data_IF_881028621741
#
_entry.id   IF_881028621741
#
_cell.length_a   1.000
_cell.length_b   1.000
_cell.length_c   1.000
_cell.angle_alpha   90.00
_cell.angle_beta   90.00
_cell.angle_gamma   90.00
#
_symmetry.space_group_name_H-M   'P 1'
#
loop_
_entity.id
_entity.type
_entity.pdbx_description
1 polymer ?
#
# COMPACT_ATOMS: atom_id res chain seq x y z
N UNK A 1 12.12 -66.91 -14.98
CA UNK A 1 12.35 -66.32 -13.60
C UNK A 1 13.23 -65.08 -14.15
N UNK A 2 14.46 -64.97 -14.52
CA UNK A 2 15.07 -63.43 -14.61
C UNK A 2 14.19 -62.48 -15.18
N UNK A 3 13.34 -62.77 -15.89
CA UNK A 3 12.96 -61.57 -16.45
C UNK A 3 11.28 -60.97 -15.82
N UNK A 4 10.83 -61.80 -14.73
CA UNK A 4 9.80 -61.02 -13.98
C UNK A 4 10.57 -60.22 -12.79
N UNK A 5 12.09 -60.73 -12.61
CA UNK A 5 12.70 -60.17 -11.55
C UNK A 5 12.90 -58.45 -12.14
N UNK A 6 13.27 -58.27 -12.90
CA UNK A 6 13.75 -57.23 -13.52
C UNK A 6 12.19 -55.99 -14.34
N UNK A 7 11.20 -56.62 -14.25
CA UNK A 7 9.97 -56.25 -14.72
C UNK A 7 9.50 -55.80 -12.97
N UNK A 8 9.62 -56.07 -11.63
CA UNK A 8 9.37 -55.89 -10.72
C UNK A 8 9.78 -54.93 -9.96
N UNK A 9 11.38 -54.86 -10.54
CA UNK A 9 12.40 -53.82 -9.80
C UNK A 9 12.64 -52.49 -11.18
N UNK A 10 12.14 -52.67 -11.96
CA UNK A 10 11.79 -51.59 -12.89
C UNK A 10 10.35 -50.86 -12.59
N UNK A 11 9.49 -51.68 -11.85
CA UNK A 11 8.10 -50.78 -11.26
C UNK A 11 8.33 -50.18 -10.25
N UNK A 12 9.49 -50.21 -9.50
CA UNK A 12 9.60 -50.53 -8.52
C UNK A 12 10.80 -48.41 -8.30
N UNK A 13 11.12 -48.70 -9.19
CA UNK A 13 11.72 -46.82 -9.24
C UNK A 13 10.77 -45.63 -10.35
N UNK A 14 10.02 -46.35 -10.81
CA UNK A 14 9.03 -45.64 -11.28
C UNK A 14 8.24 -44.63 -10.27
N UNK A 15 8.42 -44.88 -8.81
CA UNK A 15 7.28 -45.09 -7.84
C UNK A 15 8.08 -43.71 -6.89
N UNK A 16 9.22 -43.35 -7.08
CA UNK A 16 9.33 -42.07 -6.01
C UNK A 16 8.96 -40.70 -6.39
N UNK A 17 7.32 -41.04 -5.95
CA UNK A 17 6.54 -39.60 -6.78
C UNK A 17 7.17 -39.22 -4.76
N UNK A 18 7.99 -38.10 -4.99
CA UNK A 18 8.05 -37.15 -3.83
C UNK A 18 6.75 -36.80 -3.49
N UNK A 19 6.42 -37.72 -2.03
CA UNK A 19 5.31 -36.75 -1.72
C UNK A 19 5.17 -35.78 -1.32
N UNK A 20 4.19 -34.63 -1.40
CA UNK A 20 3.91 -33.80 -0.66
C UNK A 20 4.00 -33.42 0.77
N UNK A 21 4.68 -33.01 1.54
CA UNK A 21 4.84 -32.88 2.77
C UNK A 21 4.00 -32.36 3.44
N UNK A 22 3.71 -32.57 4.75
CA UNK A 22 2.84 -31.43 5.66
C UNK A 22 3.24 -30.18 5.66
N UNK A 23 4.69 -30.60 5.46
CA UNK A 23 5.44 -28.98 5.72
C UNK A 23 4.93 -27.77 4.30
N UNK A 24 5.01 -28.59 3.27
CA UNK A 24 4.16 -28.38 1.68
C UNK A 24 3.14 -27.42 1.90
N UNK A 25 2.11 -28.20 2.89
CA UNK A 25 0.37 -27.87 2.48
C UNK A 25 0.59 -26.96 3.60
N UNK A 26 1.45 -26.69 4.62
CA UNK A 26 1.26 -25.35 5.70
C UNK A 26 2.01 -24.15 5.18
N UNK A 27 2.90 -24.45 4.35
CA UNK A 27 3.58 -22.63 3.44
C UNK A 27 2.29 -22.88 2.82
N UNK A 28 2.02 -23.45 1.93
CA UNK A 28 0.99 -23.46 0.77
C UNK A 28 -0.67 -22.71 1.73
N UNK A 29 -0.42 -23.19 3.19
CA UNK A 29 -2.11 -22.01 3.57
C UNK A 29 -1.41 -21.01 4.27
N UNK A 30 -0.61 -20.66 4.75
CA UNK A 30 0.29 -19.47 4.91
C UNK A 30 0.40 -18.86 3.68
N UNK A 31 0.76 -19.17 2.62
CA UNK A 31 1.01 -18.27 1.87
C UNK A 31 -0.65 -17.71 1.19
N UNK A 32 -1.43 -18.34 1.60
CA UNK A 32 -2.54 -18.11 0.70
C UNK A 32 -3.40 -17.15 1.66
N UNK A 33 -2.99 -17.19 2.90
CA UNK A 33 -3.24 -16.43 3.92
C UNK A 33 -2.73 -15.68 3.14
N UNK A 34 -1.61 -14.95 3.60
CA UNK A 34 -1.10 -13.45 3.36
C UNK A 34 -1.66 -12.87 2.21
N UNK A 35 -1.50 -13.40 0.77
CA UNK A 35 -1.52 -13.05 -0.49
C UNK A 35 -3.29 -12.80 -0.30
N UNK A 36 -4.12 -13.14 0.50
CA UNK A 36 -5.46 -12.73 0.47
C UNK A 36 -5.66 -11.40 1.57
N UNK A 37 -4.72 -11.17 2.91
CA UNK A 37 -5.20 -10.30 3.80
C UNK A 37 -4.70 -9.18 3.61
N UNK A 38 -3.24 -9.33 3.44
CA UNK A 38 -2.38 -8.41 2.72
C UNK A 38 -2.56 -7.07 1.85
N UNK A 39 -2.41 -5.92 2.17
CA UNK A 39 -2.38 -4.86 1.05
C UNK A 39 -1.18 -4.47 0.84
N UNK A 40 -0.90 -4.44 -0.47
CA UNK A 40 0.36 -3.29 -1.08
C UNK A 40 0.07 -2.32 -1.71
N UNK A 41 0.46 -1.63 -1.58
CA UNK A 41 1.00 0.07 -2.00
C UNK A 41 2.08 -0.18 -2.91
N UNK A 42 0.89 0.48 -4.48
CA UNK A 42 1.89 0.45 -5.77
C UNK A 42 2.14 2.03 -6.13
N UNK A 43 2.86 2.26 -7.32
CA UNK A 43 2.65 3.81 -7.64
C UNK A 43 2.84 4.98 -6.96
N UNK A 44 3.58 4.79 -5.59
CA UNK A 44 3.90 5.82 -4.61
C UNK A 44 2.48 6.19 -4.10
N UNK A 45 1.76 5.49 -3.29
CA UNK A 45 0.78 5.50 -2.74
C UNK A 45 -0.41 5.50 -3.60
N UNK A 46 -0.65 5.61 -4.60
CA UNK A 46 -2.51 5.49 -5.32
C UNK A 46 -2.48 4.42 -5.44
N UNK A 47 -2.11 3.41 -5.87
CA UNK A 47 -2.57 1.97 -6.17
C UNK A 47 -2.33 1.12 -4.97
N UNK A 48 -3.19 0.32 -4.74
CA UNK A 48 -3.14 -0.97 -4.22
C UNK A 48 -3.31 -2.30 -4.96
N UNK A 49 -3.14 -3.18 -3.96
CA UNK A 49 -2.91 -4.40 -4.66
C UNK A 49 -3.43 -5.24 -2.97
N UNK A 50 -4.73 -5.98 -3.13
CA UNK A 50 -5.14 -7.03 -2.05
C UNK A 50 -5.01 -8.56 -2.77
N UNK A 51 -4.96 -9.68 -2.42
CA UNK A 51 -5.32 -11.19 -2.95
C UNK A 51 -4.93 -11.35 -4.78
N UNK A 52 -3.84 -10.83 -4.89
CA UNK A 52 -3.22 -10.39 -6.11
C UNK A 52 -3.72 -9.46 -7.33
N UNK A 53 -5.28 -8.49 -6.63
CA UNK A 53 -5.90 -7.84 -7.78
C UNK A 53 -5.97 -6.12 -6.99
N UNK A 54 -6.45 -5.27 -8.37
CA UNK A 54 -6.23 -4.08 -7.65
C UNK A 54 -7.38 -3.82 -6.52
N UNK A 55 -6.76 -3.41 -6.08
CA UNK A 55 -7.71 -2.84 -4.56
C UNK A 55 -8.45 -1.30 -5.16
N UNK A 56 -9.40 -1.02 -5.25
CA UNK A 56 -9.53 0.39 -5.68
C UNK A 56 -10.23 0.73 -4.28
N UNK A 57 -9.58 1.97 -3.81
CA UNK A 57 -9.63 2.37 -2.99
C UNK A 57 -10.19 3.47 -3.14
N UNK A 58 -11.05 3.92 -3.56
CA UNK A 58 -11.91 5.33 -4.15
C UNK A 58 -11.13 6.53 -4.33
N UNK A 59 -12.52 7.47 -4.07
CA UNK A 59 -12.08 9.02 -4.57
C UNK A 59 -11.35 9.66 -2.75
N UNK A 60 -11.80 8.72 -1.89
CA UNK A 60 -11.55 9.35 -0.39
C UNK A 60 -10.92 7.85 0.20
N UNK A 61 -10.23 7.23 -0.31
CA UNK A 61 -9.74 5.97 0.33
C UNK A 61 -10.67 5.42 0.71
N UNK A 62 -12.16 5.19 0.73
CA UNK A 62 -13.10 4.79 1.86
C UNK A 62 -13.19 2.92 1.79
N UNK A 63 -12.22 2.81 1.09
CA UNK A 63 -12.25 0.99 1.06
C UNK A 63 -11.49 1.13 2.24
N UNK A 64 -9.96 1.65 1.92
CA UNK A 64 -8.32 1.51 2.60
C UNK A 64 -9.25 2.04 3.75
N UNK A 65 -9.87 2.97 4.31
CA UNK A 65 -10.28 3.13 5.61
C UNK A 65 -11.06 2.11 5.86
N UNK A 66 -11.84 1.15 5.70
CA UNK A 66 -12.14 0.30 6.22
C UNK A 66 -11.46 -0.66 6.36
N UNK A 67 -10.74 -1.43 5.99
CA UNK A 67 -9.74 -2.34 6.13
C UNK A 67 -8.75 -1.74 7.18
N UNK A 68 -8.55 -0.66 7.48
CA UNK A 68 -8.26 -0.03 8.79
C UNK A 68 -9.15 -0.29 10.30
N UNK A 69 -10.17 -0.14 10.25
CA UNK A 69 -11.52 0.04 11.48
C UNK A 69 -10.41 -1.26 12.01
N UNK A 70 -10.21 -2.67 11.62
CA UNK A 70 -9.84 -3.82 11.97
C UNK A 70 -8.32 -3.64 12.90
N UNK A 71 -7.56 -2.67 12.71
CA UNK A 71 -6.55 -2.03 13.34
C UNK A 71 -6.42 -0.63 13.75
N UNK A 72 -6.63 -0.52 15.14
CA UNK A 72 -6.78 0.90 16.06
C UNK A 72 -5.52 1.47 15.53
N UNK A 73 -4.53 0.74 16.02
CA UNK A 73 -2.91 1.47 15.83
C UNK A 73 -2.94 2.05 14.36
N UNK A 74 -3.07 1.02 13.32
CA UNK A 74 -2.77 1.29 12.05
C UNK A 74 -3.97 2.33 11.53
N UNK A 75 -5.58 2.67 12.12
CA UNK A 75 -6.52 3.55 12.05
C UNK A 75 -6.11 5.33 12.65
N UNK A 76 -4.84 4.98 13.34
CA UNK A 76 -4.50 6.26 14.26
C UNK A 76 -3.59 6.86 13.24
N UNK A 77 -2.54 6.06 12.73
CA UNK A 77 -1.47 6.27 11.70
C UNK A 77 -2.61 6.67 10.30
N UNK A 78 -3.27 6.18 9.57
CA UNK A 78 -4.16 6.59 8.66
C UNK A 78 -4.61 7.99 8.39
N UNK A 79 -5.00 8.05 9.75
CA UNK A 79 -5.98 9.51 10.12
C UNK A 79 -4.95 10.82 10.40
N UNK A 80 -3.73 10.28 10.87
CA UNK A 80 -2.54 11.21 10.93
C UNK A 80 -1.84 11.58 8.94
N UNK A 81 -1.52 10.71 8.16
CA UNK A 81 -1.44 10.88 7.07
C UNK A 81 -2.24 11.41 6.35
N UNK A 82 -4.10 11.15 6.42
CA UNK A 82 -5.06 11.87 5.69
C UNK A 82 -4.58 13.56 6.25
N UNK A 83 -4.56 13.83 7.64
CA UNK A 83 -4.18 15.17 8.11
C UNK A 83 -3.07 15.66 7.38
N UNK A 84 -1.97 15.36 7.43
CA UNK A 84 -0.56 15.63 6.84
C UNK A 84 -1.25 15.92 5.03
N UNK A 85 -1.26 14.63 4.34
CA UNK A 85 -1.87 15.02 2.87
C UNK A 85 -3.04 16.18 3.15
N UNK A 86 -3.76 16.23 3.38
CA UNK A 86 -4.60 17.48 3.42
C UNK A 86 -3.52 19.26 3.08
N UNK A 87 -2.72 18.98 4.38
CA UNK A 87 -1.57 20.08 4.43
C UNK A 87 -0.76 20.29 3.38
N UNK A 88 -0.28 19.06 2.77
CA UNK A 88 0.23 19.33 1.38
C UNK A 88 -0.34 19.59 0.67
N UNK A 89 -1.61 19.04 0.32
CA UNK A 89 -2.61 19.96 -0.47
C UNK A 89 -2.78 21.58 -0.60
N UNK A 90 -2.98 22.04 0.99
CA UNK A 90 -3.35 23.41 0.96
C UNK A 90 -1.73 24.16 0.63
N UNK A 91 -0.52 23.40 0.59
CA UNK A 91 0.39 24.11 0.71
C UNK A 91 0.97 24.20 -1.25
N UNK A 92 0.63 22.97 -1.82
CA UNK A 92 0.59 22.96 -2.79
C UNK A 92 -0.40 24.47 -3.73
N UNK A 93 -1.68 24.29 -3.30
CA UNK A 93 -2.40 25.41 -3.82
C UNK A 93 -1.99 26.90 -3.67
N UNK A 94 -1.05 26.55 -2.31
CA UNK A 94 -0.71 28.00 -1.73
C UNK A 94 0.66 28.46 -3.21
N UNK A 95 1.44 27.29 -2.72
CA UNK A 95 2.34 27.95 -3.88
C UNK A 95 2.07 28.04 -5.70
N UNK A 96 1.10 27.76 -5.91
CA UNK A 96 0.83 27.32 -7.08
C UNK A 96 0.49 28.92 -6.79
N UNK A 97 -0.77 29.94 -6.15
CA UNK A 97 -0.88 31.09 -5.80
C UNK A 97 -0.11 32.06 -5.55
N UNK A 98 0.80 31.84 -5.00
CA UNK A 98 1.67 32.37 -4.75
C UNK A 98 2.71 32.99 -6.15
N UNK A 99 2.79 31.84 -7.04
CA UNK A 99 3.50 31.76 -7.90
C UNK A 99 2.25 32.81 -9.12
N UNK A 100 1.07 32.17 -9.04
CA UNK A 100 0.68 33.35 -10.16
C UNK A 100 0.85 34.58 -9.77
N UNK A 101 0.13 34.89 -8.52
CA UNK A 101 0.15 36.59 -8.03
C UNK A 101 1.43 36.98 -8.60
N UNK A 102 2.70 36.70 -8.04
CA UNK A 102 4.15 36.67 -8.46
C UNK A 102 4.27 37.05 -10.13
N UNK A 103 3.67 36.16 -11.17
CA UNK A 103 3.08 36.77 -12.81
C UNK A 103 2.49 37.93 -12.91
N UNK A 104 1.52 38.18 -12.19
CA UNK A 104 0.57 39.26 -11.87
C UNK A 104 1.27 40.73 -11.69
N UNK A 105 2.24 40.75 -10.78
CA UNK A 105 2.81 41.70 -10.32
C UNK A 105 4.20 42.27 -11.25
N UNK A 106 4.44 41.25 -12.18
CA UNK A 106 5.88 41.71 -12.82
C UNK A 106 5.83 42.86 -14.26
N UNK A 107 4.15 43.05 -14.08
CA UNK A 107 4.02 44.03 -15.10
C UNK A 107 3.55 45.39 -14.39
N UNK A 108 3.55 45.42 -12.98
CA UNK A 108 2.98 46.70 -12.27
C UNK A 108 3.61 46.82 -11.42
N UNK A 109 4.74 46.37 -10.89
CA UNK A 109 5.79 46.88 -9.86
C UNK A 109 7.45 46.22 -9.69
N UNK A 110 7.76 45.93 -11.07
CA UNK A 110 8.98 45.39 -11.18
C UNK A 110 9.45 43.98 -10.90
N UNK A 111 10.85 43.71 -11.62
CA UNK A 111 11.12 42.32 -11.34
C UNK A 111 11.26 42.10 -9.10
N UNK A 112 11.86 43.08 -8.68
CA UNK A 112 12.00 42.54 -7.59
C UNK A 112 10.56 41.74 -6.30
N UNK A 113 9.56 42.40 -6.72
CA UNK A 113 8.35 41.17 -6.17
C UNK A 113 7.94 40.43 -6.64
N UNK A 114 8.17 40.22 -8.17
CA UNK A 114 8.39 38.85 -8.56
C UNK A 114 9.18 37.86 -8.30
N UNK A 115 10.05 37.97 -7.92
CA UNK A 115 11.26 37.22 -7.76
C UNK A 115 11.33 36.90 -6.20
N UNK A 116 10.30 37.87 -4.73
CA UNK A 116 9.73 37.90 -3.86
C UNK A 116 8.77 36.30 -3.72
N UNK A 117 7.98 36.96 -4.93
CA UNK A 117 6.75 36.03 -4.65
C UNK A 117 6.79 34.35 -5.00
N UNK A 118 7.83 34.60 -6.17
CA UNK A 118 8.40 33.43 -6.70
C UNK A 118 9.13 32.29 -5.38
N UNK A 119 10.41 32.91 -4.84
CA UNK A 119 10.74 32.50 -3.93
C UNK A 119 10.02 31.85 -2.80
N UNK A 120 8.51 32.46 -2.25
CA UNK A 120 7.69 32.05 -1.77
C UNK A 120 7.44 30.81 -1.76
N UNK A 121 7.00 31.07 -3.44
CA UNK A 121 6.06 29.68 -3.92
C UNK A 121 6.82 28.42 -3.83
N UNK A 122 8.31 28.59 -3.85
CA UNK A 122 9.38 27.64 -3.95
C UNK A 122 9.13 26.99 -2.53
N UNK A 123 9.69 27.86 -1.71
CA UNK A 123 9.87 27.57 -0.48
C UNK A 123 8.61 26.73 0.37
N UNK A 124 7.31 27.27 -0.16
CA UNK A 124 6.30 26.11 0.14
C UNK A 124 6.27 25.28 -0.77
N UNK A 125 6.44 25.45 -1.86
CA UNK A 125 6.53 23.89 -2.35
C UNK A 125 7.52 23.19 -2.01
N UNK A 126 8.70 23.14 -1.85
CA UNK A 126 9.32 22.36 -0.87
C UNK A 126 9.15 21.77 0.47
N UNK A 127 8.59 22.55 0.78
CA UNK A 127 7.74 22.64 2.66
C UNK A 127 7.10 21.47 2.45
N UNK A 128 5.91 21.52 1.31
CA UNK A 128 5.00 20.28 0.81
C UNK A 128 5.33 19.36 0.24
N UNK A 129 6.49 19.08 -0.04
CA UNK A 129 7.05 17.75 -0.32
C UNK A 129 7.74 17.22 0.63
N UNK A 130 8.51 17.96 1.65
CA UNK A 130 8.88 17.08 3.25
C UNK A 130 7.39 16.49 3.47
N UNK A 131 6.64 17.53 4.00
CA UNK A 131 4.91 16.96 4.54
C UNK A 131 4.14 16.05 3.58
N UNK A 132 4.42 15.67 2.23
CA UNK A 132 3.98 14.75 1.47
C UNK A 132 4.60 13.54 2.08
N UNK A 133 6.00 13.57 2.00
CA UNK A 133 7.04 12.45 2.17
C UNK A 133 6.92 12.44 3.56
N UNK A 134 6.87 12.90 4.61
CA UNK A 134 6.26 12.22 6.10
C UNK A 134 4.59 11.77 5.71
N UNK A 135 4.12 12.04 5.17
CA UNK A 135 2.51 11.41 5.26
C UNK A 135 2.67 10.36 4.21
N UNK A 136 3.74 9.76 3.07
CA UNK A 136 3.51 8.47 2.91
C UNK A 136 4.36 7.47 3.63
N UNK A 137 5.24 7.95 4.91
CA UNK A 137 5.86 7.25 5.45
C UNK A 137 4.83 6.80 6.65
N UNK A 138 3.69 7.22 6.98
CA UNK A 138 2.89 7.14 8.08
C UNK A 138 1.82 5.96 7.22
N UNK A 139 1.40 6.70 5.99
CA UNK A 139 0.84 5.54 5.31
C UNK A 139 1.27 4.33 5.05
N UNK A 140 2.60 3.92 4.94
CA UNK A 140 3.42 2.44 4.87
C UNK A 140 3.14 1.89 6.49
N UNK A 141 3.83 2.93 7.63
CA UNK A 141 3.54 2.35 8.34
C UNK A 141 2.41 1.66 9.25
N UNK A 142 0.75 2.64 8.85
CA UNK A 142 -0.24 2.17 8.87
C UNK A 142 -0.53 0.91 8.11
N UNK A 143 0.04 0.75 6.91
CA UNK A 143 -0.45 0.03 6.16
C UNK A 143 0.17 -1.56 6.67
N UNK A 144 1.15 -1.52 7.20
CA UNK A 144 2.19 -2.37 8.08
C UNK A 144 1.33 -2.82 9.49
N UNK A 145 0.86 -2.24 10.12
CA UNK A 145 -0.02 -2.39 11.35
C UNK A 145 -1.19 -3.27 10.81
N UNK A 146 -2.10 -2.73 9.79
CA UNK A 146 -3.02 -3.45 9.54
C UNK A 146 -2.76 -4.86 8.71
N UNK A 147 -1.76 -4.74 8.28
CA UNK A 147 -0.83 -6.24 7.82
C UNK A 147 -1.08 -7.06 8.87
N UNK A 148 0.26 -6.52 9.73
CA UNK A 148 0.83 -7.25 10.80
C UNK A 148 -0.97 -7.99 11.92
N UNK A 149 -1.72 -7.23 11.93
CA UNK A 149 -3.29 -7.28 12.78
C UNK A 149 -4.15 -8.35 12.36
N UNK A 150 -4.19 -8.40 10.82
CA UNK A 150 -4.51 -9.25 9.86
C UNK A 150 -4.45 -10.44 9.61
N UNK A 151 -2.95 -10.92 10.24
CA UNK A 151 -2.01 -11.72 9.95
C UNK A 151 -1.93 -12.51 11.55
N UNK A 152 -2.54 -11.78 12.51
CA UNK A 152 -2.44 -12.74 13.51
C UNK A 152 -4.05 -12.91 14.09
N UNK A 153 -4.84 -12.65 13.06
CA UNK A 153 -6.50 -12.50 13.73
C UNK A 153 -7.10 -13.75 12.54
N UNK A 154 -6.33 -14.63 11.21
CA UNK A 154 -6.97 -14.79 10.25
C UNK A 154 -7.81 -15.92 10.63
N UNK A 155 -8.01 -16.67 11.82
CA UNK A 155 -8.86 -17.69 12.04
C UNK A 155 -10.54 -17.03 11.88
N UNK A 156 -10.92 -15.61 12.70
CA UNK A 156 -12.30 -14.83 12.93
C UNK A 156 -12.91 -14.47 11.25
N UNK A 157 -12.67 -14.66 9.90
CA UNK A 157 -13.12 -14.62 8.92
C UNK A 157 -13.56 -15.49 8.18
N UNK A 158 -13.35 -17.03 8.26
CA UNK A 158 -13.45 -18.21 7.95
C UNK A 158 -15.17 -18.22 7.14
N UNK A 159 -15.75 -17.31 8.27
CA UNK A 159 -17.26 -17.85 8.16
C UNK A 159 -18.09 -16.82 7.49
N UNK A 160 -17.34 -15.48 7.43
CA UNK A 160 -18.16 -14.29 6.55
C UNK A 160 -17.68 -13.63 5.36
N UNK A 161 -17.54 -14.05 4.15
CA UNK A 161 -17.71 -14.08 3.13
C UNK A 161 -18.76 -14.89 2.26
N UNK A 162 -20.01 -14.37 2.33
CA UNK A 162 -21.23 -15.11 1.79
C UNK A 162 -20.73 -13.64 0.66
N UNK A 163 -20.54 -14.40 -0.73
CA UNK A 163 -20.65 -13.07 -1.60
C UNK A 163 -22.07 -12.82 -2.25
N UNK A 164 -22.24 -11.58 -1.94
CA UNK A 164 -23.63 -11.03 -2.79
C UNK A 164 -23.35 -10.78 -4.20
#
# INVERSE_FOLDING_TARGET
MKQLFLLITALFFFFSAGGQTQADFRSDSIRRVYERETIFMMGNGSRYVKGGRAYLSGWNQVNLRREFELSPEGSAEFNRYRKLKTISSILQVVSLGTTIYGLATINKRGGNEYWTWWGIGLAVSLGGAVVNGQAQNRLQYALWLRNRDAMSRPQDRGTLYVPR
#
